data_IF_481775957719
#
_entry.id   IF_481775957719
#
_cell.length_a   1.000
_cell.length_b   1.000
_cell.length_c   1.000
_cell.angle_alpha   90.00
_cell.angle_beta   90.00
_cell.angle_gamma   90.00
#
_symmetry.space_group_name_H-M   'P 1'
#
loop_
_entity.id
_entity.type
_entity.pdbx_description
1 polymer ?
#
# COMPACT_ATOMS: atom_id res chain seq x y z
N UNK A 1 -0.93 15.03 5.08
CA UNK A 1 -2.26 14.70 4.80
C UNK A 1 -2.21 14.77 3.35
N UNK A 2 -2.83 13.70 2.84
CA UNK A 2 -3.16 13.73 1.18
C UNK A 2 -3.99 14.63 0.27
N UNK A 3 -4.08 14.59 -0.77
CA UNK A 3 -4.68 15.42 -1.94
C UNK A 3 -6.62 15.70 -1.44
N UNK A 4 -7.21 16.57 -0.72
CA UNK A 4 -8.51 16.81 -0.41
C UNK A 4 -8.93 16.57 1.06
N UNK A 5 -7.80 16.52 1.73
CA UNK A 5 -7.92 16.75 3.13
C UNK A 5 -7.47 15.47 4.21
N UNK A 6 -7.42 14.26 3.09
CA UNK A 6 -7.53 12.91 3.57
C UNK A 6 -6.46 12.58 4.27
N UNK A 7 -5.87 12.20 5.65
CA UNK A 7 -4.80 11.59 6.19
C UNK A 7 -4.44 10.24 6.03
N UNK A 8 -3.02 10.08 5.75
CA UNK A 8 -2.51 9.34 4.95
C UNK A 8 -3.30 7.68 5.61
N UNK A 9 -2.81 8.14 6.99
CA UNK A 9 -3.21 6.11 7.82
C UNK A 9 -4.42 5.85 7.28
N UNK A 10 -5.17 6.67 6.83
CA UNK A 10 -7.10 6.69 6.76
C UNK A 10 -6.70 5.59 5.21
N UNK A 11 -6.22 6.29 4.05
CA UNK A 11 -6.15 5.63 2.83
C UNK A 11 -5.18 4.04 2.81
N UNK A 12 -4.08 4.15 4.06
CA UNK A 12 -3.00 3.02 4.13
C UNK A 12 -4.50 1.87 5.02
N UNK A 13 -5.39 2.18 5.50
CA UNK A 13 -6.38 1.78 6.17
C UNK A 13 -7.52 1.27 5.31
N UNK A 14 -7.98 1.99 4.41
CA UNK A 14 -9.23 1.43 3.41
C UNK A 14 -8.40 0.40 2.35
N UNK A 15 -6.68 0.45 1.97
CA UNK A 15 -6.16 -0.37 1.19
C UNK A 15 -6.21 -1.32 1.85
N UNK A 16 -5.89 -1.35 2.59
CA UNK A 16 -5.57 -2.40 3.75
C UNK A 16 -7.16 -3.67 3.73
N UNK A 17 -8.08 -2.90 3.74
CA UNK A 17 -9.46 -3.46 3.87
C UNK A 17 -10.02 -4.25 2.52
N UNK A 18 -9.75 -3.17 1.67
CA UNK A 18 -9.75 -4.02 0.13
C UNK A 18 -9.13 -5.24 -0.22
N UNK A 19 -7.58 -4.88 0.13
CA UNK A 19 -6.38 -6.18 0.00
C UNK A 19 -6.68 -7.11 0.78
N UNK A 20 -7.64 -7.48 1.91
CA UNK A 20 -7.57 -8.80 2.48
C UNK A 20 -8.99 -9.38 1.66
N UNK A 21 -9.78 -8.45 1.73
CA UNK A 21 -11.31 -8.64 1.21
C UNK A 21 -10.82 -9.40 -0.72
N UNK A 22 -10.03 -8.66 -1.24
CA UNK A 22 -9.93 -9.03 -2.76
C UNK A 22 -8.39 -9.55 -3.45
N UNK A 23 -7.36 -9.53 -1.98
CA UNK A 23 -5.96 -9.41 -2.98
C UNK A 23 -4.74 -10.18 -1.56
N UNK A 24 -5.71 -11.20 -1.30
CA UNK A 24 -4.82 -11.71 0.43
C UNK A 24 -3.76 -11.99 -0.26
N UNK A 25 -2.87 -11.32 -0.50
CA UNK A 25 -1.49 -11.53 -1.00
C UNK A 25 -0.01 -11.45 0.54
N UNK A 26 0.60 -11.94 0.93
CA UNK A 26 1.41 -11.87 2.10
C UNK A 26 2.28 -10.66 1.70
N UNK A 27 2.60 -10.64 0.27
CA UNK A 27 3.56 -9.31 0.03
C UNK A 27 3.06 -8.26 0.19
N UNK A 28 1.37 -7.92 -0.38
CA UNK A 28 0.95 -6.47 -0.22
C UNK A 28 0.07 -6.59 1.44
N UNK A 29 0.15 -7.37 2.53
CA UNK A 29 0.09 -7.00 3.70
C UNK A 29 1.50 -6.44 4.31
N UNK A 30 2.56 -7.39 3.87
CA UNK A 30 3.66 -6.68 5.13
C UNK A 30 3.96 -5.33 3.87
N UNK A 31 3.70 -4.73 2.68
CA UNK A 31 3.96 -3.47 2.38
C UNK A 31 2.92 -2.70 2.87
N UNK A 32 1.92 -3.11 3.06
CA UNK A 32 0.70 -1.99 3.98
C UNK A 32 1.36 -1.66 5.54
N UNK A 33 2.02 -3.14 5.94
CA UNK A 33 2.14 -2.89 7.74
C UNK A 33 3.75 -1.97 7.49
N UNK A 34 4.60 -1.81 6.43
CA UNK A 34 5.86 -1.65 6.35
C UNK A 34 5.41 0.51 6.35
N UNK A 35 4.30 0.84 5.79
CA UNK A 35 3.84 2.01 5.04
C UNK A 35 2.93 2.39 6.25
N UNK A 36 2.47 1.73 7.30
CA UNK A 36 1.65 2.46 8.28
C UNK A 36 3.11 2.78 9.22
N UNK A 37 4.25 1.83 9.27
CA UNK A 37 5.15 2.10 10.28
C UNK A 37 6.03 3.31 10.07
N UNK A 38 5.92 3.42 8.64
CA UNK A 38 6.57 4.96 8.21
C UNK A 38 5.79 6.07 8.25
N UNK A 39 4.72 6.37 8.14
CA UNK A 39 3.75 7.35 8.77
C UNK A 39 3.59 7.71 10.20
N UNK A 40 4.13 6.52 10.57
CA UNK A 40 4.18 6.92 12.40
C UNK A 40 5.29 7.68 12.49
N UNK A 41 6.54 7.88 11.47
CA UNK A 41 8.27 8.55 11.68
C UNK A 41 7.78 10.00 11.63
N UNK A 42 6.73 10.74 11.81
CA UNK A 42 6.41 12.00 10.65
C UNK A 42 7.00 12.21 9.28
N UNK A 43 6.99 10.91 8.46
CA UNK A 43 7.81 10.67 7.42
C UNK A 43 6.53 11.91 6.40
N UNK A 44 7.02 12.72 5.61
CA UNK A 44 6.22 12.81 4.42
C UNK A 44 4.99 11.91 4.32
N UNK A 45 3.53 11.91 4.19
CA UNK A 45 2.59 11.23 3.73
C UNK A 45 2.24 11.23 2.73
N UNK A 46 2.79 12.30 1.15
CA UNK A 46 2.87 11.95 -0.05
C UNK A 46 3.95 10.89 -0.71
N UNK A 47 4.92 11.54 0.10
CA UNK A 47 5.82 10.43 -0.48
C UNK A 47 5.20 9.00 -0.08
N UNK A 48 4.82 8.89 1.51
CA UNK A 48 5.32 7.59 1.43
C UNK A 48 3.88 6.38 0.89
N UNK A 49 3.27 7.47 0.50
CA UNK A 49 1.90 6.74 0.10
C UNK A 49 2.20 6.68 -1.64
N UNK A 50 2.76 7.33 -2.27
CA UNK A 50 3.58 7.25 -3.09
C UNK A 50 4.63 6.16 -3.42
N UNK A 51 5.68 5.63 -2.04
CA UNK A 51 6.47 5.02 -2.18
C UNK A 51 5.42 3.45 -2.17
N UNK A 52 4.77 3.26 -1.31
CA UNK A 52 3.85 2.23 -1.25
C UNK A 52 2.80 1.92 -2.34
N UNK A 53 2.35 2.97 -3.40
CA UNK A 53 1.69 2.47 -4.43
C UNK A 53 2.71 2.14 -5.50
N UNK A 54 4.17 2.30 -5.28
CA UNK A 54 4.52 1.85 -6.38
C UNK A 54 5.58 0.49 -5.67
N UNK A 55 5.07 -0.30 -4.61
CA UNK A 55 5.47 -1.27 -4.06
C UNK A 55 4.26 -2.34 -4.92
N UNK A 56 3.17 -2.04 -4.49
CA UNK A 56 1.72 -2.37 -4.84
C UNK A 56 1.90 -2.38 -6.39
N UNK A 57 2.43 -1.96 -6.70
CA UNK A 57 1.85 -1.99 -8.65
C UNK A 57 2.92 -3.17 -9.00
N UNK A 58 4.53 -2.92 -8.57
CA UNK A 58 5.24 -3.66 -8.51
C UNK A 58 4.76 -5.60 -8.33
N UNK A 59 4.55 -5.57 -6.85
CA UNK A 59 4.03 -6.84 -6.65
C UNK A 59 2.86 -7.74 -7.21
N UNK A 60 2.05 -6.85 -7.78
CA UNK A 60 0.96 -7.60 -8.82
C UNK A 60 1.05 -7.58 -9.95
N UNK A 61 2.23 -6.46 -10.64
CA UNK A 61 2.18 -7.11 -11.84
C UNK A 61 3.64 -8.46 -12.08
N UNK A 62 4.23 -8.53 -10.70
CA UNK A 62 5.07 -9.93 -10.18
C UNK A 62 4.16 -10.75 -10.53
N UNK A 63 2.86 -10.81 -10.49
CA UNK A 63 2.33 -11.65 -10.05
C UNK A 63 1.62 -12.35 -11.49
N UNK A 64 1.00 -11.00 -11.88
CA UNK A 64 0.42 -11.09 -13.65
C UNK A 64 1.20 -12.18 -14.36
N UNK A 65 3.15 -11.58 -14.08
CA UNK A 65 3.49 -12.07 -15.35
C UNK A 65 4.01 -13.95 -14.70
N UNK A 66 3.81 -14.53 -13.22
CA UNK A 66 3.92 -15.69 -12.96
C UNK A 66 2.28 -16.49 -13.24
N UNK A 67 1.69 -15.59 -13.47
CA UNK A 67 0.33 -16.88 -13.89
C UNK A 67 -0.11 -16.63 -15.47
N UNK A 68 1.07 -16.18 -15.75
CA UNK A 68 0.77 -15.60 -18.10
C UNK A 68 1.67 -17.30 -17.92
N UNK A 69 2.21 -17.92 -17.31
CA UNK A 69 3.20 -19.16 -17.83
C UNK A 69 2.52 -20.06 -17.49
#
# INVERSE_FOLDING_TARGET
MIEYGLPAREVVGELRRAVRREYNHPALAIALADADCQLGHNANDFVQINALLARIAREVSSEESTAAL
#
